data_IF_356094722856
#
_entry.id   IF_356094722856
#
_cell.length_a   1.000
_cell.length_b   1.000
_cell.length_c   1.000
_cell.angle_alpha   90.00
_cell.angle_beta   90.00
_cell.angle_gamma   90.00
#
_symmetry.space_group_name_H-M   'P 1'
#
loop_
_entity.id
_entity.type
_entity.pdbx_description
1 polymer ?
#
# COMPACT_ATOMS: atom_id res chain seq x y z
N UNK A 1 -11.63 26.61 29.93
CA UNK A 1 -9.99 26.18 29.49
C UNK A 1 -9.38 27.33 28.72
N UNK A 2 -8.38 27.64 29.08
CA UNK A 2 -8.32 28.80 28.32
C UNK A 2 -6.86 28.14 27.30
N UNK A 3 -7.15 27.79 26.09
CA UNK A 3 -6.06 27.31 25.02
C UNK A 3 -4.84 27.66 25.19
N UNK A 4 -4.22 26.83 24.96
CA UNK A 4 -2.67 27.54 24.53
C UNK A 4 -2.01 28.48 23.80
N UNK A 5 -1.76 29.86 24.35
CA UNK A 5 -1.80 30.79 23.66
C UNK A 5 -0.48 30.45 23.26
N UNK A 6 0.35 30.50 22.13
CA UNK A 6 0.71 30.35 21.17
C UNK A 6 1.14 31.88 20.05
N UNK A 7 2.21 32.00 20.12
CA UNK A 7 2.59 33.48 19.20
C UNK A 7 3.41 32.69 17.65
N UNK A 8 2.54 33.12 16.82
CA UNK A 8 3.26 32.35 15.10
C UNK A 8 4.27 33.40 15.08
N UNK A 9 5.42 32.82 14.72
CA UNK A 9 6.65 33.33 14.40
C UNK A 9 6.79 33.02 12.89
N UNK A 10 5.78 34.01 11.66
CA UNK A 10 6.02 34.14 10.78
C UNK A 10 7.16 33.87 9.79
N UNK A 11 8.40 34.29 10.34
CA UNK A 11 9.60 34.56 9.51
C UNK A 11 10.31 32.96 9.65
N UNK A 12 9.93 32.19 10.86
CA UNK A 12 10.49 30.85 10.73
C UNK A 12 9.37 29.81 10.17
N UNK A 13 7.91 30.30 10.65
CA UNK A 13 7.15 28.72 10.10
C UNK A 13 6.58 28.13 11.42
N UNK A 14 6.49 28.74 12.57
CA UNK A 14 6.65 27.66 13.58
C UNK A 14 5.55 28.72 14.64
N UNK A 15 4.98 28.10 15.47
CA UNK A 15 4.75 28.56 16.68
C UNK A 15 4.95 28.16 17.91
N UNK A 16 5.18 29.19 19.18
CA UNK A 16 5.86 29.64 19.77
C UNK A 16 5.07 29.90 21.16
N UNK A 17 5.37 28.69 21.99
CA UNK A 17 4.43 28.90 23.75
C UNK A 17 4.87 29.81 24.68
N UNK A 18 3.97 30.39 25.72
CA UNK A 18 4.82 31.25 26.57
C UNK A 18 6.13 30.80 27.02
N UNK A 19 6.24 28.81 27.07
CA UNK A 19 7.11 28.88 27.73
C UNK A 19 8.55 28.41 26.73
N UNK A 20 8.34 29.91 25.25
CA UNK A 20 9.88 28.99 24.44
C UNK A 20 10.13 27.85 23.33
N UNK A 21 8.61 26.67 23.82
CA UNK A 21 8.85 25.71 23.09
C UNK A 21 8.24 26.07 21.70
N UNK A 22 9.10 25.73 20.76
CA UNK A 22 8.61 26.03 19.13
C UNK A 22 8.05 24.67 18.63
N UNK A 23 6.98 24.61 17.86
CA UNK A 23 6.34 23.60 17.06
C UNK A 23 6.24 24.77 15.73
N UNK A 24 6.57 23.09 14.48
CA UNK A 24 5.92 23.66 12.96
C UNK A 24 4.95 22.61 13.15
N UNK A 25 4.21 23.66 11.77
CA UNK A 25 2.97 22.61 10.85
C UNK A 25 3.10 21.58 10.84
N UNK A 26 4.58 20.93 10.57
CA UNK A 26 5.21 19.61 9.95
C UNK A 26 5.94 18.89 10.89
N UNK A 27 5.81 19.33 12.34
CA UNK A 27 7.15 18.18 13.38
C UNK A 27 5.78 17.69 13.55
N UNK A 28 6.54 15.98 13.85
CA UNK A 28 5.98 14.45 14.25
C UNK A 28 4.77 14.03 12.92
N UNK A 29 5.32 14.96 11.57
CA UNK A 29 4.21 14.15 10.24
C UNK A 29 5.66 13.73 9.54
N UNK A 30 4.88 13.12 8.59
CA UNK A 30 5.80 12.87 7.36
C UNK A 30 6.28 13.75 6.52
N UNK A 31 5.75 14.90 6.31
CA UNK A 31 6.19 16.26 6.27
C UNK A 31 7.15 16.87 6.76
N UNK A 32 7.77 16.23 7.93
CA UNK A 32 8.81 16.85 9.21
C UNK A 32 10.14 16.89 8.33
N UNK A 33 11.16 17.93 8.42
CA UNK A 33 12.42 18.25 8.06
C UNK A 33 12.42 18.77 6.55
N UNK A 34 11.16 18.81 6.05
CA UNK A 34 10.92 19.40 4.52
C UNK A 34 11.25 20.40 4.09
N UNK A 35 12.09 20.71 3.15
CA UNK A 35 12.37 22.25 2.81
C UNK A 35 10.92 22.48 1.56
N UNK A 36 10.51 21.65 1.01
CA UNK A 36 9.62 21.84 0.09
C UNK A 36 8.25 23.16 0.64
N UNK A 37 7.54 23.42 0.11
CA UNK A 37 6.59 24.29 0.69
C UNK A 37 5.46 22.55 0.29
N UNK A 38 4.68 23.54 1.38
CA UNK A 38 3.21 22.54 1.96
C UNK A 38 2.78 22.50 0.46
N UNK A 39 2.44 23.55 -0.54
CA UNK A 39 1.54 23.52 -1.31
C UNK A 39 2.17 22.60 -2.81
N UNK A 40 3.50 22.19 -2.45
CA UNK A 40 3.80 21.15 -3.46
C UNK A 40 3.62 19.70 -3.14
N UNK A 41 3.92 19.90 -1.66
CA UNK A 41 3.36 18.31 -0.91
C UNK A 41 1.69 18.03 -0.91
N UNK A 42 0.84 19.08 -1.37
CA UNK A 42 -0.56 18.72 -1.68
C UNK A 42 -0.78 18.20 -3.01
N UNK A 43 -0.07 19.08 -3.89
CA UNK A 43 -0.05 18.82 -4.92
C UNK A 43 0.71 17.52 -5.36
N UNK A 44 1.71 17.15 -4.90
CA UNK A 44 1.96 15.83 -5.18
C UNK A 44 1.12 14.49 -4.20
N UNK A 45 0.56 14.47 -3.01
CA UNK A 45 -0.96 14.17 -2.63
C UNK A 45 -1.45 13.63 -3.71
N UNK A 46 -2.28 14.83 -4.31
CA UNK A 46 -3.46 14.64 -5.27
C UNK A 46 -3.21 14.19 -6.82
N UNK A 47 -1.78 14.30 -7.57
CA UNK A 47 -1.42 13.21 -8.03
C UNK A 47 -1.22 12.16 -8.04
N UNK A 48 -0.73 11.70 -6.96
CA UNK A 48 -0.22 10.34 -6.84
C UNK A 48 -1.79 9.93 -6.36
N UNK A 49 -2.76 10.55 -5.65
CA UNK A 49 -4.11 9.61 -5.37
C UNK A 49 -5.20 9.67 -6.13
N UNK A 50 -4.61 10.90 -7.39
CA UNK A 50 -5.98 10.38 -8.41
C UNK A 50 -5.66 10.33 -9.51
N UNK A 51 -4.10 10.71 -10.25
CA UNK A 51 -4.11 10.18 -11.70
C UNK A 51 -4.07 8.20 -12.10
N UNK A 52 -4.88 8.19 -13.06
CA UNK A 52 -4.04 7.22 -13.91
C UNK A 52 -3.70 7.26 -14.91
N UNK A 53 -2.45 6.66 -15.45
CA UNK A 53 -1.73 5.23 -14.43
C UNK A 53 -1.18 5.85 -13.25
N UNK A 54 -0.33 6.85 -12.97
CA UNK A 54 0.57 7.20 -11.68
C UNK A 54 1.30 8.24 -12.40
N UNK A 55 2.21 8.28 -11.55
CA UNK A 55 3.60 9.03 -12.24
C UNK A 55 4.89 9.07 -11.33
N UNK A 56 5.46 8.87 -12.56
CA UNK A 56 6.83 8.92 -12.21
C UNK A 56 7.57 10.18 -11.38
N UNK A 57 9.20 10.08 -10.47
CA UNK A 57 9.28 10.90 -10.50
C UNK A 57 10.38 12.17 -10.71
N UNK A 58 10.63 11.41 -12.02
CA UNK A 58 11.29 12.72 -13.37
C UNK A 58 9.73 13.18 -13.43
N UNK A 59 8.21 12.85 -14.13
CA UNK A 59 7.28 13.29 -14.89
C UNK A 59 7.15 14.36 -13.58
N UNK A 60 7.46 13.51 -12.46
CA UNK A 60 6.87 14.86 -10.78
C UNK A 60 7.74 15.97 -11.28
N UNK A 61 9.21 15.95 -11.02
CA UNK A 61 10.50 16.67 -11.24
C UNK A 61 10.12 17.61 -11.96
N UNK A 62 9.44 17.19 -13.25
CA UNK A 62 9.24 18.24 -14.18
C UNK A 62 8.01 19.10 -14.29
N UNK A 63 7.01 18.65 -13.31
CA UNK A 63 5.66 19.26 -13.43
C UNK A 63 5.57 20.23 -12.40
N UNK A 64 6.34 19.70 -11.40
CA UNK A 64 6.46 20.78 -10.36
C UNK A 64 7.18 21.75 -10.09
N UNK A 65 8.60 21.80 -10.96
CA UNK A 65 9.81 22.20 -10.88
C UNK A 65 10.59 22.34 -10.27
N UNK A 66 10.80 21.24 -9.42
CA UNK A 66 11.78 20.57 -8.81
C UNK A 66 12.95 20.54 -8.96
N UNK A 67 14.23 21.08 -8.76
CA UNK A 67 15.19 20.91 -9.57
C UNK A 67 15.99 20.09 -9.32
N UNK A 68 15.91 19.19 -8.64
CA UNK A 68 16.84 17.77 -8.12
C UNK A 68 15.89 17.05 -8.45
N UNK A 69 16.47 15.88 -8.86
CA UNK A 69 15.64 14.39 -8.96
C UNK A 69 15.31 13.80 -7.48
N UNK A 70 16.61 13.55 -7.05
CA UNK A 70 16.42 13.16 -5.78
C UNK A 70 15.35 13.99 -5.03
N UNK A 71 15.21 15.08 -4.86
CA UNK A 71 13.74 15.62 -4.12
C UNK A 71 12.88 15.03 -4.36
N UNK A 72 12.40 14.83 -5.59
CA UNK A 72 10.72 14.40 -6.56
C UNK A 72 10.77 13.33 -5.93
N UNK A 73 12.16 12.28 -6.28
CA UNK A 73 12.06 10.77 -5.96
C UNK A 73 11.53 10.64 -4.21
N UNK A 74 12.34 11.70 -4.01
CA UNK A 74 12.12 11.22 -1.81
C UNK A 74 10.87 11.79 -1.49
N UNK A 75 10.54 13.13 -2.03
CA UNK A 75 8.98 13.23 -2.21
C UNK A 75 7.98 12.40 -2.11
N UNK A 76 7.93 11.48 -3.16
CA UNK A 76 7.33 10.54 -3.71
C UNK A 76 7.38 9.26 -2.64
N UNK A 77 8.47 8.43 -2.74
CA UNK A 77 8.76 8.04 -1.26
C UNK A 77 8.21 8.19 0.13
N UNK A 78 8.19 8.91 -0.04
CA UNK A 78 7.62 9.47 1.63
C UNK A 78 6.07 9.50 1.72
N UNK A 79 5.48 10.02 0.61
CA UNK A 79 3.63 10.00 0.50
C UNK A 79 3.62 8.60 0.35
N UNK A 80 4.61 7.31 -0.93
CA UNK A 80 4.27 6.04 -0.83
C UNK A 80 4.21 5.16 0.29
N UNK A 81 5.39 5.82 1.27
CA UNK A 81 5.13 4.73 2.31
C UNK A 81 3.91 4.65 3.20
N UNK A 82 3.86 6.24 3.44
CA UNK A 82 2.60 6.62 3.97
C UNK A 82 1.18 6.26 3.75
N UNK A 83 1.26 5.85 2.34
CA UNK A 83 -0.23 5.57 1.70
C UNK A 83 -0.97 4.02 2.74
N UNK A 84 0.07 3.29 3.50
CA UNK A 84 -0.74 2.09 3.86
C UNK A 84 -1.13 2.30 5.46
N UNK A 85 -2.28 2.56 6.12
CA UNK A 85 -2.76 2.27 6.98
C UNK A 85 -2.17 1.18 8.24
N UNK A 86 -1.86 1.49 9.29
CA UNK A 86 -1.40 0.09 10.16
C UNK A 86 -2.41 -0.33 10.76
N UNK A 87 -3.50 -0.05 10.38
CA UNK A 87 -4.87 -0.53 11.03
C UNK A 87 -5.77 -0.52 10.35
N UNK A 88 -5.52 -1.00 9.23
CA UNK A 88 -6.53 -1.49 8.33
C UNK A 88 -7.21 -2.74 8.37
N UNK A 89 -8.29 -2.96 8.23
CA UNK A 89 -9.27 -3.95 8.24
C UNK A 89 -8.47 -5.05 7.34
N UNK A 90 -8.49 -6.21 8.31
CA UNK A 90 -8.72 -7.42 6.79
C UNK A 90 -9.17 -8.01 5.87
N UNK A 91 -8.68 -8.57 4.90
CA UNK A 91 -9.87 -8.72 3.70
C UNK A 91 -10.53 -9.95 4.34
N UNK A 92 -11.65 -9.78 4.01
CA UNK A 92 -12.78 -10.97 4.63
C UNK A 92 -13.40 -11.16 3.17
N UNK A 93 -14.47 -12.05 3.66
CA UNK A 93 -15.42 -13.04 2.72
C UNK A 93 -14.69 -14.50 1.62
N UNK A 94 -14.57 -14.16 0.64
CA UNK A 94 -13.91 -15.11 -0.10
C UNK A 94 -12.36 -13.80 -0.69
N UNK A 95 -11.27 -15.01 -0.48
CA UNK A 95 -10.07 -14.60 -0.55
C UNK A 95 -8.67 -15.11 -1.44
N UNK A 96 -8.76 -15.00 -2.75
CA UNK A 96 -7.35 -15.80 -3.29
C UNK A 96 -6.25 -14.98 -2.98
N UNK A 97 -5.47 -16.06 -2.81
CA UNK A 97 -4.08 -15.96 -2.36
C UNK A 97 -2.97 -16.75 -3.49
N UNK A 98 -1.76 -15.89 -3.78
CA UNK A 98 -0.88 -16.77 -4.62
C UNK A 98 0.44 -15.69 -4.15
N UNK A 99 1.41 -16.32 -4.68
CA UNK A 99 2.58 -15.81 -5.07
C UNK A 99 2.99 -15.58 -6.19
N UNK A 100 4.10 -14.64 -6.34
CA UNK A 100 4.75 -14.33 -7.71
C UNK A 100 5.55 -13.08 -7.78
N UNK A 101 6.57 -13.16 -9.00
CA UNK A 101 8.11 -12.88 -9.02
C UNK A 101 7.41 -11.68 -9.31
N UNK A 102 7.91 -10.12 -8.76
CA UNK A 102 8.12 -9.27 -9.42
C UNK A 102 9.13 -8.28 -9.44
N UNK A 103 9.46 -7.59 -10.84
CA UNK A 103 10.80 -7.00 -10.76
C UNK A 103 10.74 -6.19 -12.33
N UNK A 104 11.80 -5.78 -13.18
CA UNK A 104 12.25 -5.40 -13.64
C UNK A 104 12.70 -6.52 -14.90
N UNK A 105 12.43 -6.29 -16.50
CA UNK A 105 13.27 -7.10 -17.16
C UNK A 105 14.70 -6.98 -16.99
N UNK A 106 15.04 -8.67 -17.02
CA UNK A 106 16.30 -9.10 -16.73
C UNK A 106 16.23 -10.37 -18.31
N UNK A 107 17.45 -10.17 -18.26
CA UNK A 107 18.64 -10.96 -19.57
C UNK A 107 18.51 -12.12 -18.79
N UNK A 108 18.50 -13.33 -19.15
CA UNK A 108 19.10 -14.77 -18.38
C UNK A 108 17.61 -15.78 -18.17
N UNK A 109 17.52 -16.57 -16.76
CA UNK A 109 17.05 -17.39 -16.86
C UNK A 109 15.82 -16.81 -15.70
N UNK A 110 14.85 -17.44 -16.76
CA UNK A 110 13.27 -16.95 -15.94
C UNK A 110 13.10 -18.13 -14.76
N UNK A 111 12.43 -17.44 -13.91
CA UNK A 111 11.67 -17.75 -12.38
C UNK A 111 12.15 -17.70 -11.38
N UNK A 112 13.13 -18.64 -10.80
CA UNK A 112 13.62 -18.89 -9.45
C UNK A 112 15.06 -18.53 -9.32
N UNK A 113 15.50 -17.47 -9.40
CA UNK A 113 17.11 -17.52 -9.62
C UNK A 113 17.34 -15.82 -10.22
N UNK A 114 16.16 -15.30 -10.51
CA UNK A 114 16.47 -14.00 -10.93
C UNK A 114 16.75 -12.42 -9.70
N UNK A 115 17.95 -12.57 -9.62
CA UNK A 115 18.57 -11.58 -8.76
C UNK A 115 17.59 -9.93 -8.29
N UNK A 116 17.08 -9.89 -9.43
CA UNK A 116 16.64 -8.58 -9.44
C UNK A 116 14.74 -8.96 -8.88
N UNK A 117 14.56 -9.85 -9.12
CA UNK A 117 13.26 -10.21 -8.95
C UNK A 117 12.63 -10.55 -7.68
N UNK A 118 11.71 -9.77 -6.71
CA UNK A 118 11.49 -9.82 -5.34
C UNK A 118 9.94 -10.67 -5.49
N UNK A 119 9.92 -11.86 -4.74
CA UNK A 119 8.56 -12.51 -4.17
C UNK A 119 8.00 -11.79 -3.67
N UNK A 120 6.29 -11.28 -4.02
CA UNK A 120 5.51 -10.85 -3.07
C UNK A 120 3.96 -11.94 -3.22
N UNK A 121 3.15 -11.79 -1.76
CA UNK A 121 2.16 -12.53 -2.18
C UNK A 121 1.41 -11.47 -2.15
N UNK A 122 0.05 -12.12 -2.74
CA UNK A 122 -1.21 -11.44 -2.87
C UNK A 122 -2.11 -11.97 -2.29
N UNK A 123 -3.04 -11.06 -1.90
CA UNK A 123 -4.59 -11.27 -1.59
C UNK A 123 -5.34 -10.65 -2.47
N UNK A 124 -6.35 -11.00 -2.76
CA UNK A 124 -7.59 -10.34 -3.36
C UNK A 124 -9.04 -10.65 -2.93
N UNK A 125 -9.42 -9.81 -2.43
CA UNK A 125 -11.37 -10.13 -1.97
C UNK A 125 -11.89 -10.80 -3.58
N UNK A 126 -12.59 -11.36 -3.54
CA UNK A 126 -13.63 -11.55 -4.79
C UNK A 126 -14.93 -11.14 -4.03
N UNK A 127 -15.80 -10.65 -5.14
CA UNK A 127 -17.15 -9.98 -4.70
C UNK A 127 -17.77 -10.24 -6.16
N UNK A 128 -18.83 -10.86 -5.71
CA UNK A 128 -19.61 -11.71 -6.60
C UNK A 128 -21.08 -10.81 -6.79
N UNK A 129 -21.16 -10.57 -8.20
CA UNK A 129 -22.57 -9.19 -8.41
C UNK A 129 -23.19 -10.07 -9.32
N UNK A 130 -24.86 -9.70 -9.39
CA UNK A 130 -25.57 -10.30 -10.32
C UNK A 130 -25.27 -9.04 -11.58
N UNK A 131 -25.15 -9.40 -13.00
CA UNK A 131 -25.03 -8.59 -13.79
C UNK A 131 -26.09 -8.99 -15.16
N UNK A 132 -26.52 -7.98 -16.00
CA UNK A 132 -27.35 -8.35 -16.99
C UNK A 132 -26.63 -9.76 -17.59
N UNK A 133 -27.44 -10.50 -18.29
CA UNK A 133 -26.83 -11.98 -18.98
C UNK A 133 -26.94 -11.20 -20.66
N UNK A 134 -25.44 -10.97 -21.40
CA UNK A 134 -25.28 -10.62 -22.41
C UNK A 134 -25.97 -11.39 -23.50
N UNK A 135 -26.64 -12.86 -23.17
CA UNK A 135 -26.86 -13.95 -24.00
C UNK A 135 -28.29 -13.44 -24.09
N UNK A 136 -29.01 -12.42 -23.23
CA UNK A 136 -30.39 -12.29 -23.52
C UNK A 136 -30.53 -10.58 -23.04
N UNK A 137 -29.86 -9.99 -24.23
CA UNK A 137 -29.83 -8.51 -23.82
C UNK A 137 -31.62 -7.77 -24.09
N UNK A 138 -32.38 -8.04 -24.47
CA UNK A 138 -33.78 -7.74 -24.47
C UNK A 138 -34.42 -7.93 -22.70
N UNK A 139 -34.17 -9.12 -22.21
CA UNK A 139 -34.69 -9.54 -20.61
C UNK A 139 -34.05 -8.79 -19.73
N UNK A 140 -34.67 -7.43 -18.79
CA UNK A 140 -34.02 -6.84 -17.73
C UNK A 140 -33.98 -7.80 -16.64
N UNK A 141 -34.50 -8.99 -16.53
CA UNK A 141 -34.39 -9.95 -15.59
C UNK A 141 -33.48 -10.57 -15.75
N UNK A 142 -32.48 -11.00 -16.78
CA UNK A 142 -32.36 -12.07 -17.06
C UNK A 142 -30.61 -11.65 -16.36
N UNK A 143 -30.55 -12.25 -15.67
CA UNK A 143 -28.90 -11.88 -14.65
C UNK A 143 -27.78 -13.22 -14.68
N UNK A 144 -26.99 -12.68 -14.96
CA UNK A 144 -25.65 -14.00 -14.51
C UNK A 144 -24.82 -13.18 -13.12
N UNK A 145 -24.50 -14.31 -12.80
CA UNK A 145 -23.32 -14.09 -11.64
C UNK A 145 -21.97 -13.74 -12.04
N UNK A 146 -21.32 -12.28 -11.87
CA UNK A 146 -20.36 -12.11 -12.19
C UNK A 146 -19.58 -12.22 -11.07
N UNK A 147 -17.84 -12.10 -11.43
CA UNK A 147 -16.98 -11.91 -10.42
C UNK A 147 -15.93 -10.72 -10.63
N UNK A 148 -16.05 -9.57 -9.17
CA UNK A 148 -14.63 -8.66 -9.52
C UNK A 148 -13.90 -8.84 -8.22
N UNK A 149 -12.57 -8.26 -9.02
CA UNK A 149 -11.58 -8.14 -7.64
C UNK A 149 -12.28 -7.10 -6.30
N UNK A 150 -12.31 -7.37 -4.95
CA UNK A 150 -12.40 -6.47 -3.79
C UNK A 150 -11.26 -5.87 -3.70
N UNK A 151 -11.19 -5.55 -2.68
CA UNK A 151 -10.05 -4.79 -1.60
C UNK A 151 -8.15 -6.21 -2.05
N UNK A 152 -7.23 -5.83 -1.95
CA UNK A 152 -6.24 -6.22 -1.69
C UNK A 152 -4.64 -5.75 -1.17
N UNK A 153 -4.25 -7.06 -0.84
CA UNK A 153 -3.03 -6.78 -0.04
C UNK A 153 -1.64 -7.58 -0.96
N UNK A 154 -0.77 -6.97 -0.67
CA UNK A 154 0.19 -7.19 -1.41
C UNK A 154 1.32 -6.94 -0.52
N UNK A 155 2.26 -7.61 -0.08
CA UNK A 155 3.74 -7.50 0.41
C UNK A 155 4.70 -8.43 -0.27
N UNK A 156 6.06 -7.82 0.02
CA UNK A 156 7.12 -8.67 -0.76
C UNK A 156 7.54 -9.25 0.96
N UNK A 157 7.69 -10.41 0.40
CA UNK A 157 7.83 -11.48 1.89
C UNK A 157 10.02 -12.37 1.16
N UNK A 158 10.11 -13.14 1.98
CA UNK A 158 11.59 -13.40 1.39
C UNK A 158 11.67 -14.87 0.80
N UNK A 159 10.04 -15.32 0.98
CA UNK A 159 10.17 -16.88 0.44
C UNK A 159 8.83 -17.02 0.93
N UNK A 160 8.62 -18.14 -0.29
CA UNK A 160 6.92 -18.89 0.28
C UNK A 160 6.60 -20.05 1.04
N UNK A 161 7.61 -20.06 2.39
CA UNK A 161 7.05 -20.89 3.25
C UNK A 161 6.51 -21.02 3.80
N UNK A 162 5.78 -22.16 4.87
CA UNK A 162 4.56 -21.85 5.81
C UNK A 162 4.76 -20.94 7.08
N UNK A 163 6.09 -21.13 7.44
CA UNK A 163 6.61 -19.99 8.56
C UNK A 163 6.23 -18.51 8.04
N UNK A 164 6.42 -17.74 6.45
CA UNK A 164 6.41 -16.56 6.06
C UNK A 164 4.70 -16.33 5.61
N UNK A 165 4.12 -17.47 5.09
CA UNK A 165 2.94 -17.22 4.67
C UNK A 165 1.64 -17.24 5.59
N UNK A 166 1.83 -18.51 6.34
CA UNK A 166 0.72 -18.26 7.64
C UNK A 166 0.58 -17.26 8.31
N UNK A 167 1.70 -16.73 9.35
CA UNK A 167 1.56 -15.11 9.84
C UNK A 167 1.03 -14.41 8.56
N UNK A 168 1.33 -14.05 7.72
CA UNK A 168 0.74 -13.27 6.67
C UNK A 168 -0.78 -13.14 6.16
N UNK A 169 -1.54 -14.41 6.19
CA UNK A 169 -2.58 -14.55 5.96
C UNK A 169 -3.46 -14.59 7.80
N UNK A 170 -2.74 -14.59 8.34
CA UNK A 170 -3.44 -14.08 10.11
C UNK A 170 -3.45 -12.65 10.24
N UNK A 171 -2.47 -11.88 9.60
CA UNK A 171 -2.11 -10.47 10.06
C UNK A 171 -3.44 -9.45 8.47
N UNK A 172 -3.49 -9.97 6.92
CA UNK A 172 -4.19 -9.87 6.49
C UNK A 172 -5.82 -10.26 5.99
N UNK A 173 -6.02 -11.45 6.43
CA UNK A 173 -7.51 -12.13 6.04
C UNK A 173 -7.48 -12.08 7.55
N UNK A 174 -9.05 -11.87 7.79
CA UNK A 174 -10.30 -12.10 8.57
C UNK A 174 -10.47 -13.52 9.03
N UNK A 175 -10.28 -13.95 9.99
CA UNK A 175 -10.52 -15.36 10.62
C UNK A 175 -12.33 -15.67 9.92
N UNK A 176 -12.66 -16.95 10.06
CA UNK A 176 -13.76 -17.36 9.64
C UNK A 176 -14.09 -16.87 7.73
N UNK A 177 -13.06 -16.56 7.20
CA UNK A 177 -13.05 -16.59 5.52
C UNK A 177 -12.78 -17.30 4.76
N UNK A 178 -12.84 -17.73 3.61
CA UNK A 178 -12.82 -18.52 2.57
C UNK A 178 -11.41 -18.32 2.12
N UNK A 179 -10.60 -18.87 2.24
CA UNK A 179 -9.33 -18.57 1.47
C UNK A 179 -9.18 -19.97 0.38
N UNK A 180 -9.15 -19.24 -0.83
CA UNK A 180 -8.60 -20.16 -2.04
C UNK A 180 -7.01 -20.10 -2.63
N UNK A 181 -6.81 -21.13 -2.53
CA UNK A 181 -4.76 -21.08 -2.69
C UNK A 181 -5.00 -22.14 -4.25
N UNK A 182 -3.83 -22.05 -4.46
CA UNK A 182 -3.18 -23.25 -5.79
C UNK A 182 -2.85 -24.30 -4.66
N UNK A 183 -2.48 -25.25 -5.27
CA UNK A 183 -1.96 -26.84 -4.66
C UNK A 183 -0.67 -26.76 -3.43
N UNK A 184 0.13 -25.50 -3.43
CA UNK A 184 1.15 -25.08 -2.73
C UNK A 184 1.42 -25.65 -1.32
N UNK A 185 1.79 -26.83 -1.00
CA UNK A 185 2.07 -27.02 0.31
C UNK A 185 2.45 -26.03 1.93
N UNK A 186 2.42 -25.15 1.41
CA UNK A 186 3.14 -23.91 2.39
C UNK A 186 1.19 -23.29 3.28
N UNK A 187 0.28 -23.33 1.89
CA UNK A 187 -0.69 -23.27 2.47
C UNK A 187 -1.40 -24.37 3.83
N UNK A 188 -1.14 -25.56 3.69
CA UNK A 188 -2.07 -26.66 4.35
C UNK A 188 -2.67 -26.37 5.89
N UNK A 189 -1.85 -25.40 6.33
CA UNK A 189 -1.61 -24.95 7.74
C UNK A 189 -3.41 -24.26 8.08
N UNK A 190 -3.87 -23.12 6.79
CA UNK A 190 -4.63 -22.54 6.88
C UNK A 190 -6.27 -22.83 7.56
N UNK A 191 -6.38 -24.15 7.58
CA UNK A 191 -7.58 -24.72 8.07
C UNK A 191 -7.68 -24.33 9.75
N UNK A 192 -6.60 -24.55 10.47
CA UNK A 192 -6.36 -24.87 11.66
C UNK A 192 -5.67 -23.23 12.27
N UNK A 193 -5.65 -21.97 11.24
CA UNK A 193 -6.21 -20.89 11.67
C UNK A 193 -7.45 -20.23 11.13
N UNK A 194 -8.24 -21.65 11.18
CA UNK A 194 -9.63 -21.00 11.76
C UNK A 194 -10.19 -20.69 10.00
N UNK A 195 -9.51 -21.10 8.80
CA UNK A 195 -10.10 -20.43 7.16
C UNK A 195 -10.90 -21.72 6.88
N UNK A 196 -11.90 -21.25 5.71
CA UNK A 196 -12.33 -22.05 5.22
C UNK A 196 -11.46 -22.67 4.10
N UNK A 197 -10.52 -23.25 3.98
CA UNK A 197 -9.45 -23.19 3.04
C UNK A 197 -9.96 -23.97 1.60
N UNK A 198 -9.98 -23.62 0.12
CA UNK A 198 -10.44 -24.34 -1.07
C UNK A 198 -8.78 -24.51 -1.53
N UNK A 199 -8.41 -25.37 -1.74
CA UNK A 199 -7.41 -25.93 -2.67
C UNK A 199 -7.81 -26.24 -4.41
N UNK A 200 -7.18 -24.99 -5.28
CA UNK A 200 -7.58 -25.51 -6.68
C UNK A 200 -6.03 -26.14 -7.08
N UNK A 201 -5.71 -27.18 -7.49
CA UNK A 201 -4.61 -28.26 -7.83
C UNK A 201 -4.50 -27.79 -9.64
N UNK A 202 -3.56 -27.17 -9.82
CA UNK A 202 -3.79 -27.61 -12.12
C UNK A 202 -3.62 -29.06 -12.24
N UNK A 203 -4.91 -29.68 -12.26
CA UNK A 203 -4.26 -31.17 -13.34
C UNK A 203 -3.68 -30.86 -14.48
N UNK A 204 -2.44 -31.55 -14.99
CA UNK A 204 -1.58 -30.95 -15.72
C UNK A 204 -1.84 -31.34 -16.98
N UNK A 205 -3.45 -30.86 -17.75
CA UNK A 205 -3.80 -30.95 -18.86
C UNK A 205 -4.55 -29.72 -19.44
N UNK A 206 -4.01 -28.90 -20.43
CA UNK A 206 -4.86 -28.00 -21.20
C UNK A 206 -5.68 -26.80 -20.68
N UNK A 207 -5.71 -26.51 -19.58
CA UNK A 207 -6.55 -25.24 -19.03
C UNK A 207 -5.49 -24.24 -18.50
N UNK A 208 -5.36 -23.26 -19.48
CA UNK A 208 -4.52 -21.95 -18.89
C UNK A 208 -4.73 -21.48 -17.70
N UNK A 209 -3.81 -20.99 -17.52
CA UNK A 209 -3.11 -20.86 -15.95
C UNK A 209 -3.91 -19.68 -15.15
N UNK A 210 -4.43 -18.61 -16.14
CA UNK A 210 -5.76 -17.69 -15.27
C UNK A 210 -6.63 -18.01 -14.99
N UNK A 211 -7.09 -19.88 -15.25
CA UNK A 211 -8.54 -20.11 -14.86
C UNK A 211 -8.38 -20.47 -13.37
N UNK A 212 -7.66 -20.43 -12.99
CA UNK A 212 -7.27 -21.22 -11.26
C UNK A 212 -7.47 -19.88 -9.95
N UNK A 213 -6.88 -18.75 -10.67
CA UNK A 213 -6.83 -17.70 -9.24
C UNK A 213 -7.31 -16.17 -10.07
N UNK A 214 -8.48 -16.39 -10.54
CA UNK A 214 -8.38 -15.34 -11.81
C UNK A 214 -8.48 -14.14 -11.23
N UNK A 215 -8.99 -13.33 -9.67
CA UNK A 215 -8.30 -12.26 -9.31
C UNK A 215 -7.40 -11.82 -9.16
N UNK A 216 -6.27 -12.57 -8.32
CA UNK A 216 -4.70 -12.72 -8.30
C UNK A 216 -3.74 -12.58 -9.62
N UNK A 217 -4.50 -13.31 -10.55
CA UNK A 217 -3.95 -12.96 -12.10
C UNK A 217 -4.01 -11.96 -12.87
N UNK A 218 -5.66 -11.52 -12.10
CA UNK A 218 -5.97 -9.70 -12.62
C UNK A 218 -5.05 -8.91 -11.85
N UNK A 219 -4.83 -8.71 -10.76
CA UNK A 219 -3.68 -7.94 -10.17
C UNK A 219 -2.59 -8.30 -10.32
N UNK A 220 -2.08 -9.13 -10.37
CA UNK A 220 -0.80 -9.50 -10.89
C UNK A 220 -0.22 -8.37 -12.50
N UNK A 221 -1.52 -8.91 -13.25
CA UNK A 221 -1.14 -8.34 -14.55
C UNK A 221 -1.14 -6.94 -14.72
N UNK A 222 -2.18 -6.03 -13.82
CA UNK A 222 -2.17 -4.80 -13.70
C UNK A 222 -1.27 -4.33 -12.99
N UNK A 223 -0.68 -4.87 -12.08
CA UNK A 223 0.34 -4.16 -11.36
C UNK A 223 1.63 -4.23 -12.33
N UNK A 224 1.66 -5.29 -13.18
CA UNK A 224 3.09 -5.22 -14.13
C UNK A 224 2.94 -4.42 -15.33
N UNK A 225 1.81 -4.22 -15.91
CA UNK A 225 1.43 -2.91 -16.40
C UNK A 225 1.79 -2.13 -15.87
N UNK A 226 0.96 -1.91 -14.92
CA UNK A 226 1.12 -0.23 -13.79
C UNK A 226 2.76 -0.28 -13.80
N UNK A 227 3.55 -1.21 -13.31
CA UNK A 227 5.01 -0.85 -13.10
C UNK A 227 5.61 -0.54 -14.76
N UNK A 228 5.67 -0.90 -15.54
CA UNK A 228 5.79 -1.12 -17.05
C UNK A 228 6.18 0.47 -17.62
N UNK A 229 4.63 0.97 -17.25
CA UNK A 229 3.80 1.90 -18.18
C UNK A 229 4.50 3.72 -16.95
N UNK A 230 4.71 3.18 -15.66
CA UNK A 230 5.31 4.54 -15.01
C UNK A 230 6.18 4.26 -14.94
N UNK A 231 6.89 3.60 -14.68
CA UNK A 231 8.94 3.25 -14.50
C UNK A 231 9.31 2.65 -14.98
N UNK A 232 8.71 2.48 -16.38
CA UNK A 232 9.36 1.58 -17.26
C UNK A 232 10.23 -0.09 -17.59
N UNK A 233 9.59 -0.35 -15.93
CA UNK A 233 10.14 -1.67 -15.54
C UNK A 233 11.70 -1.81 -14.71
N UNK A 234 11.85 -0.58 -14.33
CA UNK A 234 13.08 0.45 -13.44
C UNK A 234 12.19 -0.11 -12.10
N UNK A 235 12.09 -1.16 -11.38
CA UNK A 235 11.92 -1.73 -10.30
C UNK A 235 13.07 -2.42 -9.46
N UNK A 236 13.47 -1.23 -8.71
CA UNK A 236 14.98 -2.39 -7.64
C UNK A 236 13.92 -2.80 -6.32
N UNK A 237 14.12 -3.58 -5.94
CA UNK A 237 13.93 -4.61 -4.96
C UNK A 237 13.64 -3.59 -3.52
N UNK A 238 14.25 -2.75 -3.40
CA UNK A 238 14.25 -2.07 -2.10
C UNK A 238 12.97 -0.30 -2.10
N UNK A 239 12.75 -0.65 -3.52
CA UNK A 239 11.65 0.58 -3.83
C UNK A 239 10.35 -0.11 -4.15
N UNK A 240 10.15 -1.34 -4.44
CA UNK A 240 8.98 -2.39 -4.42
C UNK A 240 7.87 -2.06 -3.60
N UNK A 241 8.60 -2.19 -2.63
CA UNK A 241 7.33 -2.10 -0.96
C UNK A 241 6.57 -0.75 -1.18
N UNK A 242 7.30 0.29 -1.64
CA UNK A 242 6.76 1.64 -1.80
C UNK A 242 5.76 1.56 -2.98
N UNK A 243 6.16 1.27 -4.13
CA UNK A 243 5.26 1.22 -5.24
C UNK A 243 3.98 0.20 -5.13
N UNK A 244 3.89 -0.89 -4.35
CA UNK A 244 2.90 -1.98 -3.41
C UNK A 244 1.89 -0.97 -2.82
N UNK A 245 2.36 -0.20 -2.06
CA UNK A 245 1.82 0.39 -1.16
C UNK A 245 0.74 1.54 -2.18
N UNK A 246 1.46 2.12 -3.18
CA UNK A 246 1.03 3.09 -4.47
C UNK A 246 -0.31 2.48 -4.67
N UNK A 247 -0.13 1.00 -5.37
CA UNK A 247 -0.88 0.41 -6.60
C UNK A 247 -2.06 0.05 -5.16
N UNK A 248 -1.97 -0.69 -4.34
CA UNK A 248 -2.74 -0.80 -3.40
C UNK A 248 -3.71 -0.03 -2.87
N UNK A 249 -3.38 0.88 -2.36
CA UNK A 249 -4.12 2.27 -2.24
C UNK A 249 -5.21 3.20 -3.01
N UNK A 250 -4.27 3.33 -4.56
CA UNK A 250 -5.19 3.59 -5.42
C UNK A 250 -6.65 2.52 -6.07
N UNK A 251 -6.01 1.06 -5.45
CA UNK A 251 -6.70 0.02 -6.45
C UNK A 251 -8.12 -0.11 -5.66
N UNK A 252 -7.54 -0.05 -4.52
CA UNK A 252 -8.91 -0.23 -3.11
C UNK A 252 -9.83 1.08 -3.31
N UNK A 253 -9.35 2.23 -3.64
CA UNK A 253 -10.19 3.46 -3.75
C UNK A 253 -10.23 3.54 -5.08
N UNK A 254 -10.36 2.78 -6.28
CA UNK A 254 -10.43 2.93 -8.14
C UNK A 254 -12.09 3.96 -8.25
N UNK A 255 -13.07 3.32 -7.20
CA UNK A 255 -14.43 3.51 -7.20
C UNK A 255 -14.62 5.07 -6.94
N UNK A 256 -13.66 5.66 -5.97
CA UNK A 256 -13.99 6.47 -5.24
C UNK A 256 -12.50 7.61 -5.08
N UNK A 257 -11.85 7.93 -5.91
CA UNK A 257 -11.44 9.25 -6.24
C UNK A 257 -10.39 10.29 -5.48
N UNK A 258 -11.90 10.73 -5.21
CA UNK A 258 -12.65 12.28 -5.22
C UNK A 258 -11.81 12.24 -3.18
N UNK A 259 -12.06 11.01 -2.79
CA UNK A 259 -12.11 10.87 -1.44
C UNK A 259 -10.41 10.50 -0.96
N UNK A 260 -9.97 9.92 -1.75
CA UNK A 260 -8.59 9.31 -1.87
C UNK A 260 -7.69 10.44 -1.69
N UNK A 261 -7.99 11.65 -2.37
CA UNK A 261 -6.98 12.49 -1.82
C UNK A 261 -6.81 13.18 -0.07
N UNK A 262 -7.82 13.23 0.40
CA UNK A 262 -8.17 13.62 1.95
C UNK A 262 -7.35 12.37 2.69
N UNK A 263 -7.98 11.57 2.10
CA UNK A 263 -7.19 10.00 2.67
C UNK A 263 -5.55 10.25 3.10
N UNK A 264 -5.21 10.47 1.57
CA UNK A 264 -3.65 10.45 1.61
C UNK A 264 -3.35 11.60 2.22
N UNK A 265 -3.64 12.38 2.57
CA UNK A 265 -3.34 13.81 2.95
C UNK A 265 -3.32 13.08 4.66
N UNK A 266 -4.68 12.62 5.05
CA UNK A 266 -4.66 11.94 6.75
C UNK A 266 -3.67 11.36 7.13
N UNK A 267 -2.89 10.22 6.13
CA UNK A 267 -2.33 9.47 5.91
C UNK A 267 -0.96 9.91 6.26
N UNK A 268 -0.59 10.89 5.51
CA UNK A 268 1.16 11.21 5.74
C UNK A 268 1.07 12.16 6.78
N UNK A 269 0.25 13.04 7.22
CA UNK A 269 -0.05 13.84 8.38
C UNK A 269 0.25 12.67 9.63
N UNK A 270 -0.57 11.45 9.86
CA UNK A 270 -0.50 10.73 10.83
C UNK A 270 1.04 9.47 10.50
N UNK A 271 1.97 9.66 9.70
CA UNK A 271 2.85 8.97 9.21
C UNK A 271 4.00 9.02 10.95
N UNK A 272 4.51 7.64 11.36
CA UNK A 272 5.05 7.67 12.45
C UNK A 272 6.61 7.46 11.55
N UNK A 273 6.82 6.86 10.69
CA UNK A 273 7.47 6.52 9.66
C UNK A 273 7.77 6.91 8.25
N UNK A 274 9.10 7.34 8.48
CA UNK A 274 8.95 7.63 6.74
C UNK A 274 10.28 7.26 6.60
N UNK A 275 10.97 6.91 5.07
CA UNK A 275 12.17 6.76 4.38
C UNK A 275 12.85 8.00 4.34
N UNK A 276 14.37 7.57 4.98
CA UNK A 276 15.38 9.12 5.21
C UNK A 276 15.83 9.03 3.72
N UNK A 277 16.37 10.09 3.35
CA UNK A 277 17.53 10.07 2.20
C UNK A 277 18.77 8.70 2.22
N UNK A 278 19.38 8.51 3.35
CA UNK A 278 20.16 7.46 2.98
C UNK A 278 19.61 5.95 2.85
N UNK A 279 18.44 6.27 3.34
CA UNK A 279 17.59 4.34 3.47
C UNK A 279 17.64 4.11 1.57
N UNK A 280 17.14 5.10 1.14
CA UNK A 280 16.74 5.56 -0.52
C UNK A 280 17.85 5.08 -1.36
N UNK A 281 19.23 5.99 -1.12
CA UNK A 281 20.23 6.11 -2.18
C UNK A 281 21.24 5.36 -1.81
N UNK A 282 21.80 5.46 -0.02
CA UNK A 282 23.02 4.99 -0.19
C UNK A 282 22.92 3.49 -0.05
N UNK A 283 23.77 2.47 -0.90
CA UNK A 283 23.53 1.26 -0.67
C UNK A 283 24.76 0.96 0.04
N UNK A 284 24.03 -0.21 1.40
CA UNK A 284 24.95 -0.36 2.77
C UNK A 284 26.29 -1.00 2.24
N UNK A 285 27.74 -0.22 2.82
CA UNK A 285 28.83 -0.78 2.17
C UNK A 285 28.68 -2.17 2.62
N UNK A 286 28.34 -3.41 2.10
CA UNK A 286 28.48 -4.70 2.53
C UNK A 286 27.27 -5.41 3.01
N UNK A 287 26.65 -6.07 1.93
CA UNK A 287 25.69 -6.60 2.70
C UNK A 287 24.17 -6.43 1.91
N UNK A 288 23.70 -7.41 1.53
CA UNK A 288 22.05 -7.63 0.92
C UNK A 288 21.75 -6.52 1.90
N UNK A 289 21.12 -6.09 0.95
CA UNK A 289 20.09 -5.36 2.29
C UNK A 289 19.00 -5.66 2.78
N UNK A 290 19.03 -5.93 3.71
CA UNK A 290 17.89 -6.13 5.25
C UNK A 290 16.95 -5.10 4.51
N UNK A 291 15.67 -5.97 4.21
CA UNK A 291 14.26 -5.15 4.19
C UNK A 291 14.36 -4.51 5.26
N UNK A 292 13.48 -3.27 5.56
CA UNK A 292 12.79 -2.64 6.62
C UNK A 292 12.15 -3.88 7.53
N UNK A 293 12.88 -4.25 8.27
CA UNK A 293 12.06 -5.31 9.57
C UNK A 293 10.63 -3.92 10.33
N UNK A 294 10.07 -4.65 10.56
CA UNK A 294 8.97 -3.45 11.41
C UNK A 294 9.22 -3.65 13.18
N UNK A 295 10.62 -3.95 13.56
CA UNK A 295 11.30 -4.26 14.55
C UNK A 295 12.47 -3.35 14.71
N UNK A 296 12.34 -2.24 13.95
CA UNK A 296 13.81 -1.15 14.80
C UNK A 296 13.26 -0.25 16.63
N UNK A 297 13.74 -0.13 17.12
CA UNK A 297 13.09 0.17 18.02
C UNK A 297 12.63 2.08 18.49
N UNK A 298 11.36 1.90 18.77
CA UNK A 298 10.91 3.23 18.80
C UNK A 298 11.79 4.03 19.89
N UNK A 299 12.09 5.76 18.73
CA UNK A 299 12.82 6.30 19.77
C UNK A 299 11.49 7.03 20.44
N UNK A 300 12.03 6.21 21.85
CA UNK A 300 11.03 6.65 23.07
C UNK A 300 10.60 8.22 23.42
N UNK A 301 9.15 8.88 22.57
CA UNK A 301 8.85 9.78 23.35
C UNK A 301 8.35 10.07 25.41
N UNK A 302 9.23 11.20 25.57
CA UNK A 302 8.82 10.88 27.00
C UNK A 302 7.27 11.34 27.38
N UNK A 303 6.72 10.12 28.11
CA UNK A 303 5.40 9.96 28.24
C UNK A 303 4.96 11.31 28.99
N UNK A 304 4.08 12.31 28.24
CA UNK A 304 3.40 13.33 28.75
C UNK A 304 2.28 12.48 29.92
N UNK A 305 2.12 12.79 30.91
CA UNK A 305 1.17 12.29 31.62
C UNK A 305 -0.22 12.33 31.88
N UNK A 306 -0.56 11.29 31.91
CA UNK A 306 -2.23 10.89 31.95
C UNK A 306 -2.42 11.56 32.47
N UNK A 307 -3.66 12.18 32.12
CA UNK A 307 -5.05 13.17 32.84
C UNK A 307 -6.17 12.65 32.02
N UNK A 308 -6.95 11.61 32.42
CA UNK A 308 -8.45 11.41 32.28
C UNK A 308 -9.38 12.33 32.13
N UNK A 309 -9.70 12.28 30.50
CA UNK A 309 -11.42 12.80 30.52
C UNK A 309 -11.94 12.32 29.60
N UNK A 310 -13.49 11.55 30.07
CA UNK A 310 -14.21 10.74 29.29
C UNK A 310 -15.21 12.45 28.39
N UNK A 311 -15.01 11.81 27.44
CA UNK A 311 -15.90 12.70 26.48
C UNK A 311 -16.98 12.14 25.38
N UNK A 312 -18.00 11.93 25.84
CA UNK A 312 -19.02 11.01 24.72
C UNK A 312 -18.80 10.98 23.58
N UNK A 313 -19.55 10.43 22.39
CA UNK A 313 -19.69 10.76 20.96
C UNK A 313 -20.64 11.77 20.38
N UNK A 314 -19.88 12.68 19.71
CA UNK A 314 -20.77 13.72 18.76
C UNK A 314 -21.47 13.50 17.94
N UNK A 315 -22.95 13.17 17.98
CA UNK A 315 -24.12 12.54 16.55
C UNK A 315 -23.08 14.35 15.36
N UNK A 316 -23.30 14.02 14.58
CA UNK A 316 -23.42 14.78 13.20
C UNK A 316 -24.29 14.74 12.43
N UNK A 317 -25.68 15.09 12.18
CA UNK A 317 -26.40 15.03 11.91
C UNK A 317 -26.37 16.11 10.37
N UNK A 318 -26.31 15.41 8.78
CA UNK A 318 -26.30 15.96 7.74
C UNK A 318 -27.39 16.47 7.30
N UNK A 319 -28.27 17.12 6.99
CA UNK A 319 -28.71 17.67 6.36
C UNK A 319 -28.63 17.88 4.95
#
# INVERSE_FOLDING_TARGET
MRGPTGYALATRGVTECRNGHQVSLTSGTGLHRSKLPLTLWFHAAYLVSTLTPGISALQRQKQLGISRYETACQLLHKLRSALVAPDREPLHGEVEVDEGFIGGPEEGRPGRGAETKSLVVFGVEIIRYAAPDPRNPDDPQAQVEKLRAGRVRMNVIPDASTETLMPWCALNIEAGSRVITDGWPAYNGLEKLGYAHRRIVQSVKGKKTGAYLPMVHLIVSNLKRWLLGTHQGAVLPRHLPAYLNEFTFRFNRRFWRGPAFHRALGLIIHAEQWPEYDTLYRVAKGGIGAGVHPSSPANTRPKAGTHGDTAGPLDVVVT
#
